data_IF_333103620376
#
_entry.id   IF_333103620376
#
_cell.length_a   1.000
_cell.length_b   1.000
_cell.length_c   1.000
_cell.angle_alpha   90.00
_cell.angle_beta   90.00
_cell.angle_gamma   90.00
#
_symmetry.space_group_name_H-M   'P 1'
#
loop_
_entity.id
_entity.type
_entity.pdbx_description
1 polymer ?
#
# COMPACT_ATOMS: atom_id res chain seq x y z
N UNK A 1 -1.33 13.14 12.75
CA UNK A 1 -0.17 13.33 12.48
C UNK A 1 -0.30 12.98 10.82
N UNK A 2 0.24 13.78 9.94
CA UNK A 2 -0.02 13.62 8.52
C UNK A 2 1.46 12.29 8.22
N UNK A 3 0.65 11.43 7.91
CA UNK A 3 1.20 10.43 7.71
C UNK A 3 1.48 10.92 5.76
N UNK A 4 3.15 11.34 5.39
CA UNK A 4 3.52 11.79 4.11
C UNK A 4 2.95 10.49 3.65
N UNK A 5 2.13 10.58 2.03
CA UNK A 5 2.12 9.36 0.85
C UNK A 5 3.34 9.36 -0.22
N UNK A 6 4.02 8.37 0.19
CA UNK A 6 4.67 8.36 -0.79
C UNK A 6 4.18 7.76 -2.14
N UNK A 7 4.63 8.20 -3.12
CA UNK A 7 3.68 7.77 -4.44
C UNK A 7 5.72 6.91 -4.86
N UNK A 8 4.32 5.56 -5.49
CA UNK A 8 5.14 4.48 -5.80
C UNK A 8 4.92 3.69 -7.27
N UNK A 9 6.16 3.09 -7.89
CA UNK A 9 5.69 2.71 -9.24
C UNK A 9 5.68 1.43 -8.80
N UNK A 10 4.70 0.53 -9.74
CA UNK A 10 4.56 -0.74 -9.01
C UNK A 10 4.37 -2.10 -10.72
N UNK A 11 5.31 -2.81 -11.23
CA UNK A 11 4.83 -3.54 -11.91
C UNK A 11 3.51 -4.52 -11.69
N UNK A 12 2.63 -4.72 -12.48
CA UNK A 12 1.54 -5.41 -12.01
C UNK A 12 1.70 -6.69 -13.60
N UNK A 13 0.51 -7.48 -13.56
CA UNK A 13 0.20 -7.84 -14.72
C UNK A 13 -0.67 -7.43 -15.66
N UNK A 14 -0.72 -7.84 -16.63
CA UNK A 14 -1.86 -6.97 -18.04
C UNK A 14 -2.96 -7.31 -17.16
N UNK A 15 -3.72 -8.46 -16.53
CA UNK A 15 -4.48 -9.33 -16.30
C UNK A 15 -4.75 -8.38 -15.04
N UNK A 16 -4.28 -8.15 -14.17
CA UNK A 16 -4.34 -7.45 -13.11
C UNK A 16 -4.47 -5.89 -13.32
N UNK A 17 -3.89 -5.17 -14.08
CA UNK A 17 -4.43 -3.85 -14.35
C UNK A 17 -6.12 -3.62 -15.40
N UNK A 18 -6.10 -4.83 -15.68
CA UNK A 18 -7.73 -4.64 -16.48
C UNK A 18 -9.01 -5.38 -15.58
N UNK A 19 -8.11 -5.99 -14.32
CA UNK A 19 -9.39 -5.82 -13.27
C UNK A 19 -9.32 -5.21 -12.32
N UNK A 20 -8.18 -4.74 -12.04
CA UNK A 20 -8.65 -3.33 -11.54
C UNK A 20 -9.65 -2.19 -11.79
N UNK A 21 -9.20 -1.87 -13.01
CA UNK A 21 -10.14 -0.86 -13.69
C UNK A 21 -11.12 -1.25 -13.40
N UNK A 22 -11.86 -2.52 -14.15
CA UNK A 22 -13.09 -3.03 -14.06
C UNK A 22 -13.70 -2.86 -12.78
N UNK A 23 -12.49 -2.71 -11.41
CA UNK A 23 -13.22 -2.95 -10.05
C UNK A 23 -13.60 -1.41 -9.90
N UNK A 24 -12.71 -0.77 -10.22
CA UNK A 24 -12.53 0.69 -10.01
C UNK A 24 -14.07 1.48 -10.50
N UNK A 25 -13.91 1.05 -12.01
CA UNK A 25 -15.32 1.57 -12.64
C UNK A 25 -16.54 1.19 -12.17
N UNK A 26 -16.56 0.03 -11.76
CA UNK A 26 -18.08 -0.35 -11.06
C UNK A 26 -18.24 0.00 -9.46
N UNK A 27 -16.97 0.22 -8.81
CA UNK A 27 -17.49 0.67 -7.15
C UNK A 27 -17.03 2.26 -7.18
N UNK A 28 -16.60 2.81 -8.25
CA UNK A 28 -15.93 4.57 -7.54
C UNK A 28 -14.60 4.86 -6.83
N UNK A 29 -14.25 3.79 -6.71
CA UNK A 29 -13.27 4.04 -6.17
C UNK A 29 -11.87 3.63 -6.84
N UNK A 30 -10.49 4.36 -6.73
CA UNK A 30 -9.87 4.34 -7.79
C UNK A 30 -8.76 3.21 -7.00
N UNK A 31 -8.32 2.62 -8.38
CA UNK A 31 -7.36 1.72 -7.68
C UNK A 31 -6.43 1.58 -7.45
N UNK A 32 -5.85 2.64 -6.45
CA UNK A 32 -4.55 3.24 -5.97
C UNK A 32 -5.18 2.33 -4.71
N UNK A 33 -5.80 2.61 -4.00
CA UNK A 33 -6.87 2.34 -2.86
C UNK A 33 -6.57 0.72 -2.58
N UNK A 34 -7.06 0.43 -3.66
CA UNK A 34 -7.23 -1.30 -3.62
C UNK A 34 -5.51 -2.20 -3.76
N UNK A 35 -4.94 -1.17 -4.13
CA UNK A 35 -3.54 -1.78 -4.48
C UNK A 35 -2.98 -1.64 -2.72
N UNK A 36 -3.38 0.00 -2.55
CA UNK A 36 -2.96 -0.06 -1.14
C UNK A 36 -3.68 -1.45 0.37
N UNK A 37 -4.98 -1.59 -0.29
CA UNK A 37 -5.25 -2.35 0.73
C UNK A 37 -4.71 -3.63 0.62
N UNK A 38 -4.65 -4.22 -0.65
CA UNK A 38 -3.69 -5.54 -0.95
C UNK A 38 -2.36 -5.31 -0.18
N UNK A 39 -1.56 -4.72 0.01
CA UNK A 39 -0.43 -4.52 0.33
C UNK A 39 -0.56 -4.56 2.06
N UNK A 40 -1.91 -3.82 2.77
CA UNK A 40 -2.24 -3.72 3.99
C UNK A 40 -2.58 -5.09 4.08
N UNK A 41 -3.17 -5.98 3.89
CA UNK A 41 -3.34 -7.42 3.36
C UNK A 41 -2.01 -8.21 3.64
N UNK A 42 -1.41 -8.08 2.54
CA UNK A 42 -0.10 -8.88 2.63
C UNK A 42 0.62 -8.95 4.20
N UNK A 43 0.94 -7.02 4.15
CA UNK A 43 2.00 -7.14 5.23
C UNK A 43 1.60 -7.42 6.42
N UNK A 44 -0.25 -7.44 6.93
CA UNK A 44 -0.65 -8.03 7.89
C UNK A 44 -0.19 -9.23 7.84
N UNK A 45 -0.63 -9.97 7.30
CA UNK A 45 -0.29 -11.66 6.99
C UNK A 45 0.82 -12.10 7.33
N UNK A 46 1.94 -11.19 6.56
CA UNK A 46 3.28 -11.35 7.55
C UNK A 46 4.04 -10.84 8.31
N UNK A 47 2.78 -10.08 9.06
CA UNK A 47 3.76 -9.56 10.64
C UNK A 47 4.67 -10.03 11.27
N UNK A 48 4.65 -11.27 11.50
CA UNK A 48 5.86 -12.00 12.93
C UNK A 48 6.48 -12.59 11.58
N UNK A 49 6.90 -12.57 10.30
CA UNK A 49 8.23 -12.80 9.49
C UNK A 49 8.84 -10.96 9.65
N UNK A 50 8.29 -9.84 10.05
CA UNK A 50 8.85 -8.88 9.76
C UNK A 50 9.80 -8.32 11.53
N UNK A 51 10.87 -8.41 10.91
CA UNK A 51 11.90 -7.86 12.48
C UNK A 51 10.91 -6.59 13.17
N UNK A 52 10.69 -6.71 14.45
CA UNK A 52 10.00 -5.95 15.28
C UNK A 52 10.41 -4.73 14.96
N UNK A 53 12.23 -4.04 14.74
CA UNK A 53 12.66 -3.34 14.43
C UNK A 53 12.47 -2.46 13.30
N UNK A 54 11.97 -3.17 12.14
CA UNK A 54 11.61 -2.62 10.58
C UNK A 54 9.81 -1.99 11.34
N UNK A 55 9.34 -2.32 12.26
CA UNK A 55 7.94 -1.84 13.18
C UNK A 55 8.13 -0.27 13.46
N UNK A 56 9.02 -0.21 13.45
CA UNK A 56 9.69 1.07 14.06
C UNK A 56 10.03 2.19 12.84
N UNK A 57 10.33 1.55 12.06
CA UNK A 57 10.42 2.18 10.69
C UNK A 57 9.14 3.18 9.69
N UNK A 58 8.01 2.85 10.72
CA UNK A 58 6.50 4.04 10.38
C UNK A 58 6.46 4.60 10.96
N UNK A 59 7.64 5.44 11.79
CA UNK A 59 7.27 6.24 13.04
C UNK A 59 8.47 7.20 12.55
N UNK A 60 9.26 7.17 11.45
CA UNK A 60 9.95 7.87 11.17
C UNK A 60 9.71 9.50 10.40
N UNK A 61 8.93 10.29 10.79
CA UNK A 61 8.39 11.24 10.60
C UNK A 61 8.95 12.84 11.39
N UNK A 62 9.95 12.06 12.45
CA UNK A 62 10.58 12.81 13.56
C UNK A 62 11.98 13.15 13.33
N UNK A 63 12.41 14.26 12.92
CA UNK A 63 13.46 15.50 12.26
C UNK A 63 12.75 15.87 10.93
N UNK A 64 13.48 16.89 10.98
CA UNK A 64 13.78 18.40 11.32
C UNK A 64 13.37 19.68 10.39
N UNK A 65 12.84 20.83 11.00
CA UNK A 65 12.77 22.04 10.33
C UNK A 65 11.90 22.33 9.49
#
# INVERSE_FOLDING_TARGET
MNRRKVATTVYITRSQDQALKLLAERTGVPAAQYIREGIDLVLKKHRDEIPAQLSLIGDDDQGDD
#
